data_IF_333399802096
#
_entry.id   IF_333399802096
#
_cell.length_a   1.000
_cell.length_b   1.000
_cell.length_c   1.000
_cell.angle_alpha   90.00
_cell.angle_beta   90.00
_cell.angle_gamma   90.00
#
_symmetry.space_group_name_H-M   'P 1'
#
loop_
_entity.id
_entity.type
_entity.pdbx_description
1 polymer ?
#
# COMPACT_ATOMS: atom_id res chain seq x y z
N UNK A 1 -8.02 -10.55 -6.21
CA UNK A 1 -9.06 -11.66 -6.61
C UNK A 1 -9.74 -11.29 -7.81
N UNK A 2 -10.61 -12.06 -8.43
CA UNK A 2 -11.07 -12.11 -9.89
C UNK A 2 -12.25 -12.02 -9.89
N UNK A 3 -13.20 -10.93 -10.33
CA UNK A 3 -14.64 -10.84 -10.11
C UNK A 3 -15.15 -11.34 -11.31
N UNK A 4 -16.58 -11.50 -11.58
CA UNK A 4 -17.32 -11.75 -12.48
C UNK A 4 -17.29 -11.04 -13.76
N UNK A 5 -16.61 -9.73 -14.14
CA UNK A 5 -15.99 -8.95 -14.94
C UNK A 5 -14.66 -9.00 -14.87
N UNK A 6 -14.21 -9.73 -14.77
CA UNK A 6 -12.64 -10.07 -15.22
C UNK A 6 -11.78 -9.06 -14.50
N UNK A 7 -12.56 -8.21 -13.34
CA UNK A 7 -11.43 -7.22 -12.49
C UNK A 7 -10.96 -7.40 -11.49
N UNK A 8 -9.73 -7.13 -11.27
CA UNK A 8 -8.88 -7.36 -9.88
C UNK A 8 -9.16 -7.11 -9.13
N UNK A 9 -9.78 -7.54 -7.65
CA UNK A 9 -9.71 -6.69 -6.67
C UNK A 9 -8.13 -6.67 -5.69
N UNK A 10 -8.61 -5.78 -5.11
CA UNK A 10 -7.05 -6.02 -4.02
C UNK A 10 -7.88 -5.99 -2.78
N UNK A 11 -7.96 -6.26 -1.51
CA UNK A 11 -8.49 -5.93 -0.16
C UNK A 11 -7.06 -5.76 0.68
N UNK A 12 -7.30 -5.43 2.09
CA UNK A 12 -6.32 -5.09 3.14
C UNK A 12 -6.98 -4.80 4.49
N UNK A 13 -6.87 -5.72 5.46
CA UNK A 13 -7.13 -5.13 6.43
C UNK A 13 -6.50 -4.56 7.80
N UNK A 14 -6.35 -3.53 8.36
CA UNK A 14 -5.97 -2.85 9.37
C UNK A 14 -5.99 -3.72 10.28
N UNK A 15 -5.13 -4.73 10.73
CA UNK A 15 -5.68 -5.56 12.18
C UNK A 15 -4.62 -4.93 13.07
N UNK A 16 -4.67 -3.85 13.93
CA UNK A 16 -4.07 -3.54 14.89
C UNK A 16 -4.16 -3.31 16.16
N UNK A 17 -3.68 -3.58 17.00
CA UNK A 17 -3.93 -3.77 18.61
C UNK A 17 -4.70 -2.48 18.98
N UNK A 18 -4.50 -1.44 18.63
CA UNK A 18 -4.90 -0.04 18.87
C UNK A 18 -5.83 0.38 17.48
N UNK A 19 -6.75 1.03 18.07
CA UNK A 19 -8.02 1.69 17.12
C UNK A 19 -7.13 2.93 16.39
N UNK A 20 -7.50 2.79 15.25
CA UNK A 20 -6.91 4.23 14.73
C UNK A 20 -7.76 4.38 13.57
N UNK A 21 -7.93 5.69 13.79
CA UNK A 21 -8.50 6.88 12.18
C UNK A 21 -7.19 6.25 10.58
N UNK A 22 -8.08 6.54 9.85
CA UNK A 22 -7.36 6.24 8.57
C UNK A 22 -7.65 7.35 8.06
N UNK A 23 -6.45 8.18 7.73
CA UNK A 23 -6.53 9.42 6.98
C UNK A 23 -6.34 8.91 4.74
N UNK A 24 -7.28 9.62 4.48
CA UNK A 24 -7.26 9.02 2.55
C UNK A 24 -6.58 9.96 2.04
N UNK A 25 -5.34 9.96 1.82
CA UNK A 25 -4.10 10.48 1.02
C UNK A 25 -4.37 10.65 -0.64
N UNK A 26 -4.52 11.79 -0.63
CA UNK A 26 -4.83 11.51 -2.45
C UNK A 26 -3.15 12.53 -2.88
N UNK A 27 -2.60 12.12 -3.89
CA UNK A 27 -1.78 12.77 -4.57
C UNK A 27 -1.68 12.58 -6.53
N UNK A 28 -1.11 13.59 -6.61
CA UNK A 28 -0.82 13.95 -8.01
C UNK A 28 0.03 15.30 -8.40
N UNK A 29 0.98 15.17 -8.22
CA UNK A 29 2.41 15.22 -7.91
C UNK A 29 3.02 15.79 -9.77
N UNK A 30 3.74 16.65 -10.38
CA UNK A 30 3.35 16.91 -11.58
C UNK A 30 4.52 16.53 -12.78
N UNK A 31 5.32 15.33 -11.71
CA UNK A 31 6.65 14.25 -12.67
C UNK A 31 6.08 13.14 -11.69
N UNK A 32 4.82 12.83 -11.63
CA UNK A 32 5.28 11.24 -10.93
C UNK A 32 3.36 10.70 -11.05
N UNK A 33 3.52 9.56 -10.47
CA UNK A 33 1.64 9.13 -10.87
C UNK A 33 0.95 9.25 -9.51
N UNK A 34 0.01 10.00 -10.45
CA UNK A 34 -1.29 9.68 -9.34
C UNK A 34 -2.02 8.59 -8.65
N UNK A 35 -2.12 8.91 -7.19
CA UNK A 35 -2.15 7.72 -6.37
C UNK A 35 -3.30 8.36 -5.52
N UNK A 36 -3.76 6.98 -4.68
CA UNK A 36 -4.37 7.21 -3.60
C UNK A 36 -4.34 5.96 -2.74
N UNK A 37 -4.07 6.64 -0.87
CA UNK A 37 -3.53 5.45 0.01
C UNK A 37 -3.92 5.81 1.07
N UNK A 38 -4.51 4.79 1.95
CA UNK A 38 -4.59 5.19 3.26
C UNK A 38 -3.26 5.05 4.47
N UNK A 39 -3.39 6.28 5.38
CA UNK A 39 -2.31 6.30 6.35
C UNK A 39 -2.97 6.14 8.14
N UNK A 40 -2.42 5.12 8.76
CA UNK A 40 -3.19 5.08 9.96
C UNK A 40 -2.54 6.13 11.16
N UNK A 41 -3.11 7.05 11.61
CA UNK A 41 -2.74 8.19 12.17
C UNK A 41 -2.65 7.79 13.50
N UNK A 42 -2.77 6.66 14.10
CA UNK A 42 -2.27 6.28 15.50
C UNK A 42 -0.45 6.39 15.59
N UNK A 43 -0.17 5.79 13.92
CA UNK A 43 1.36 5.74 13.98
C UNK A 43 2.42 7.10 13.96
N UNK A 44 1.09 8.14 13.67
CA UNK A 44 1.81 9.81 14.17
C UNK A 44 1.00 10.47 15.30
N UNK A 45 0.88 9.73 16.23
CA UNK A 45 0.28 9.91 17.24
C UNK A 45 -0.92 11.12 17.52
N UNK A 46 -1.18 10.80 16.05
CA UNK A 46 -2.53 12.04 15.76
C UNK A 46 -3.68 10.98 15.50
N UNK A 47 -4.09 10.18 16.31
CA UNK A 47 -5.41 9.25 16.23
C UNK A 47 -7.24 10.09 16.00
N UNK A 48 -6.49 11.39 17.08
CA UNK A 48 -7.99 12.31 17.16
C UNK A 48 -7.49 13.51 16.26
N UNK A 49 -7.17 13.97 15.42
CA UNK A 49 -6.53 15.21 14.47
C UNK A 49 -6.98 16.41 15.40
N UNK A 50 -8.65 16.87 15.23
CA UNK A 50 -8.95 17.80 15.89
C UNK A 50 -8.79 18.34 17.27
N UNK A 51 -8.06 16.94 18.10
CA UNK A 51 -8.45 17.22 19.28
C UNK A 51 -7.30 18.51 19.75
N UNK A 52 -6.17 18.65 19.05
CA UNK A 52 -5.26 19.67 19.20
C UNK A 52 -4.81 20.40 17.73
N UNK A 53 -4.20 21.79 17.73
CA UNK A 53 -3.43 21.78 16.87
C UNK A 53 -1.59 21.38 16.24
N UNK A 54 -1.33 20.27 17.38
CA UNK A 54 -0.34 19.82 17.31
C UNK A 54 -0.26 18.19 16.48
N UNK A 55 -1.56 17.94 16.73
CA UNK A 55 -2.01 16.93 16.17
C UNK A 55 -2.50 16.91 14.37
N UNK A 56 -3.18 17.69 14.41
CA UNK A 56 -3.29 18.65 13.10
C UNK A 56 -1.97 18.98 12.32
N UNK A 57 -1.20 19.78 12.93
CA UNK A 57 0.22 19.23 12.34
C UNK A 57 0.98 18.29 12.17
N UNK A 58 0.77 17.68 12.89
CA UNK A 58 1.70 15.89 12.65
C UNK A 58 0.58 15.52 11.59
N UNK A 59 -0.86 15.24 11.48
CA UNK A 59 -1.44 14.98 10.15
C UNK A 59 -1.41 15.30 8.85
N UNK A 60 -0.07 16.36 8.25
CA UNK A 60 0.51 16.75 7.14
C UNK A 60 1.73 15.94 6.84
N UNK A 61 2.16 14.76 7.84
CA UNK A 61 2.96 13.84 7.95
C UNK A 61 2.68 12.43 7.03
N UNK A 62 1.28 12.85 7.37
CA UNK A 62 0.34 11.31 6.83
C UNK A 62 0.77 10.89 5.22
N UNK A 63 1.09 11.89 4.25
CA UNK A 63 1.49 11.10 3.27
C UNK A 63 3.42 10.45 3.11
N UNK A 64 3.93 10.44 4.02
CA UNK A 64 5.40 9.64 4.38
C UNK A 64 4.96 8.42 5.00
N UNK A 65 3.66 8.17 6.39
CA UNK A 65 3.44 6.99 6.51
C UNK A 65 2.33 5.84 5.68
N UNK A 66 1.83 6.24 4.78
CA UNK A 66 0.84 5.56 4.20
C UNK A 66 1.27 3.73 4.44
N UNK A 67 0.72 2.78 4.40
CA UNK A 67 0.62 1.33 4.94
C UNK A 67 0.62 0.52 3.43
N UNK A 68 -1.19 1.26 2.41
CA UNK A 68 -1.40 1.02 1.73
C UNK A 68 -2.03 1.80 0.58
N UNK A 69 -2.08 1.36 -0.75
CA UNK A 69 -2.40 2.32 -1.34
C UNK A 69 -2.51 1.90 -3.16
N UNK A 70 -2.96 2.41 -4.35
CA UNK A 70 -2.86 2.35 -5.69
C UNK A 70 -2.62 3.52 -6.09
N UNK A 71 -1.80 3.24 -7.38
CA UNK A 71 -1.61 4.33 -8.39
C UNK A 71 -2.04 4.21 -9.58
N UNK A 72 -2.18 5.41 -10.74
CA UNK A 72 -3.06 5.09 -11.87
C UNK A 72 -2.57 3.97 -13.10
N UNK A 73 -1.37 3.59 -12.79
CA UNK A 73 -0.97 2.25 -13.58
C UNK A 73 -1.49 0.65 -12.94
N UNK A 74 -2.50 1.29 -11.60
CA UNK A 74 -3.04 0.13 -11.49
C UNK A 74 -2.19 -0.60 -9.99
N UNK A 75 -0.87 -0.45 -10.09
CA UNK A 75 0.25 -0.83 -9.30
C UNK A 75 -0.51 -0.78 -7.83
N UNK A 76 -0.86 -1.54 -6.80
CA UNK A 76 -1.35 -1.66 -5.24
C UNK A 76 0.05 -2.24 -4.73
N UNK A 77 -0.04 -1.48 -3.76
CA UNK A 77 0.55 -1.75 -2.22
C UNK A 77 0.17 -2.20 -1.22
N UNK A 78 0.27 -3.10 -0.47
CA UNK A 78 -0.27 -3.38 1.21
C UNK A 78 1.46 -3.88 2.05
N UNK A 79 1.23 -3.29 3.15
CA UNK A 79 2.23 -3.02 3.99
C UNK A 79 1.75 -4.12 5.29
N UNK A 80 1.89 -5.02 5.67
CA UNK A 80 1.59 -6.32 6.53
C UNK A 80 2.50 -6.01 7.74
N UNK A 81 1.70 -5.71 8.99
CA UNK A 81 2.34 -5.67 10.31
C UNK A 81 2.10 -7.02 11.30
N UNK A 82 2.68 -8.01 10.73
CA UNK A 82 2.51 -9.58 12.05
C UNK A 82 3.40 -8.99 12.69
N UNK A 83 3.22 -9.91 14.06
CA UNK A 83 4.26 -9.95 15.63
C UNK A 83 5.41 -9.63 15.50
N UNK A 84 5.93 -10.42 14.90
CA UNK A 84 7.40 -10.67 14.26
C UNK A 84 8.52 -9.42 13.67
N UNK A 85 7.94 -8.89 12.34
CA UNK A 85 8.41 -9.00 11.17
C UNK A 85 7.20 -7.60 10.42
N UNK A 86 8.17 -6.91 9.36
CA UNK A 86 7.14 -5.95 8.32
C UNK A 86 7.31 -6.99 6.96
N UNK A 87 6.16 -7.33 6.32
CA UNK A 87 6.17 -7.50 4.95
C UNK A 87 5.36 -6.36 3.96
N UNK A 88 6.34 -6.40 2.92
CA UNK A 88 5.30 -5.72 1.81
C UNK A 88 4.41 -6.63 0.72
N UNK A 89 3.66 -6.53 0.19
CA UNK A 89 2.88 -7.15 -0.52
C UNK A 89 2.97 -6.37 -1.72
N UNK A 90 3.30 -6.12 -3.35
CA UNK A 90 2.41 -5.77 -4.24
C UNK A 90 2.17 -6.35 -5.12
N UNK A 91 1.01 -5.57 -6.09
CA UNK A 91 0.25 -6.42 -7.24
C UNK A 91 -0.08 -5.05 -8.12
N UNK A 92 0.32 -5.53 -9.09
CA UNK A 92 0.16 -4.67 -10.53
C UNK A 92 -1.19 -5.08 -11.32
N UNK A 93 -2.43 -4.65 -11.73
CA UNK A 93 -3.26 -4.53 -12.38
C UNK A 93 -2.87 -3.85 -14.00
N UNK A 94 -2.15 -5.01 -14.85
CA UNK A 94 -1.95 -5.12 -16.71
C UNK A 94 -3.14 -4.61 -17.05
N UNK A 95 -3.31 -3.40 -17.30
CA UNK A 95 -4.49 -2.86 -18.64
C UNK A 95 -3.88 -3.15 -19.21
N UNK A 96 -4.42 -3.75 -20.03
CA UNK A 96 -4.69 -4.08 -21.62
C UNK A 96 -4.34 -3.28 -22.36
N UNK A 97 -3.77 -2.22 -23.17
CA UNK A 97 -3.94 -2.14 -24.71
C UNK A 97 -2.17 -1.56 -24.80
N UNK A 98 -1.50 -2.82 -25.60
CA UNK A 98 -0.23 -2.32 -25.99
C UNK A 98 -0.15 -2.08 -27.51
N UNK A 99 -0.52 -1.06 -27.91
CA UNK A 99 -0.09 -1.38 -29.47
C UNK A 99 1.52 -1.95 -30.25
N UNK A 100 0.99 -3.21 -30.61
CA UNK A 100 1.60 -3.74 -31.83
C UNK A 100 2.84 -3.91 -31.60
N UNK A 101 3.48 -4.86 -31.15
CA UNK A 101 4.64 -5.29 -31.75
C UNK A 101 4.82 -7.50 -31.22
N UNK A 102 4.20 -8.24 -32.26
CA UNK A 102 4.84 -9.81 -32.65
C UNK A 102 4.43 -10.44 -31.53
N UNK A 103 3.47 -11.64 -32.01
CA UNK A 103 3.68 -13.03 -31.20
C UNK A 103 4.68 -13.49 -31.33
N UNK A 104 4.96 -15.04 -30.30
CA UNK A 104 4.32 -15.50 -29.68
C UNK A 104 5.22 -15.89 -28.69
N UNK A 105 5.00 -16.66 -27.73
CA UNK A 105 3.86 -17.31 -26.89
C UNK A 105 3.05 -17.54 -25.43
N UNK A 106 2.00 -18.16 -25.56
CA UNK A 106 1.51 -18.59 -23.92
C UNK A 106 2.26 -17.30 -22.78
N UNK A 107 1.46 -16.61 -22.30
CA UNK A 107 1.86 -15.06 -21.30
C UNK A 107 0.78 -15.71 -20.30
N UNK A 108 1.50 -16.27 -19.30
CA UNK A 108 1.44 -16.75 -17.68
C UNK A 108 1.60 -15.29 -16.56
N UNK A 109 0.51 -15.07 -16.05
CA UNK A 109 0.19 -14.09 -14.81
C UNK A 109 1.66 -14.74 -13.55
N UNK A 110 2.51 -13.88 -14.36
CA UNK A 110 3.44 -13.86 -13.22
C UNK A 110 2.95 -13.01 -11.98
N UNK A 111 2.73 -13.29 -11.31
CA UNK A 111 2.06 -12.76 -10.16
C UNK A 111 3.56 -12.73 -9.05
N UNK A 112 4.34 -12.36 -9.07
CA UNK A 112 5.27 -12.32 -8.36
C UNK A 112 5.11 -11.64 -7.07
N UNK A 113 5.30 -12.62 -5.97
CA UNK A 113 4.80 -12.08 -4.85
C UNK A 113 6.04 -12.00 -3.87
N UNK A 114 6.73 -10.33 -4.09
CA UNK A 114 7.86 -9.86 -3.81
C UNK A 114 8.43 -9.64 -2.02
N UNK A 115 8.00 -10.48 -1.24
CA UNK A 115 8.44 -10.42 -0.17
C UNK A 115 9.67 -10.17 0.32
N UNK A 116 9.51 -8.49 0.75
CA UNK A 116 11.22 -7.68 1.20
C UNK A 116 11.36 -7.96 3.17
N UNK A 117 12.10 -8.93 2.59
CA UNK A 117 12.43 -9.31 5.06
C UNK A 117 13.00 -8.20 4.94
N UNK A 118 13.02 -6.86 5.67
CA UNK A 118 13.78 -6.44 6.35
C UNK A 118 13.62 -6.92 7.88
N UNK A 119 15.10 -8.07 7.86
CA UNK A 119 14.85 -8.21 9.35
C UNK A 119 15.82 -7.21 10.33
N UNK A 120 15.14 -7.41 11.50
CA UNK A 120 15.79 -6.65 12.57
C UNK A 120 16.69 -7.51 13.32
N UNK A 121 18.22 -7.17 13.16
CA UNK A 121 19.34 -7.87 13.35
C UNK A 121 19.79 -7.99 15.36
N UNK A 122 18.30 -7.75 15.86
CA UNK A 122 18.70 -7.71 17.56
C UNK A 122 17.67 -8.46 18.42
N UNK A 123 17.41 -9.85 17.51
CA UNK A 123 16.61 -11.22 17.85
C UNK A 123 17.30 -12.14 17.86
N UNK A 124 18.81 -12.37 17.32
CA UNK A 124 19.55 -13.48 16.94
C UNK A 124 20.37 -13.75 17.86
N UNK A 125 19.56 -13.97 19.31
CA UNK A 125 20.40 -14.90 20.26
C UNK A 125 19.78 -15.54 21.25
N UNK A 126 19.30 -16.88 21.30
CA UNK A 126 19.12 -17.95 22.09
C UNK A 126 20.50 -18.11 22.71
#
# INVERSE_FOLDING_TARGET
MTDNQNQVHMGRNYDFKLDTSAMLVYCTPPNGYKSVAFAALDNISANTPDESMKKKLATLTSPFICLDGMNEKGVSIAVLTPAYYTAVSTAKLEQRSFCSAQNPTSFGVKLAYGVVFAGNPSKEKA
#
